data_IF_934840901954
#
_entry.id   IF_934840901954
#
_cell.length_a   1.000
_cell.length_b   1.000
_cell.length_c   1.000
_cell.angle_alpha   90.00
_cell.angle_beta   90.00
_cell.angle_gamma   90.00
#
_symmetry.space_group_name_H-M   'P 1'
#
loop_
_entity.id
_entity.type
_entity.pdbx_description
1 polymer ?
#
# COMPACT_ATOMS: atom_id res chain seq x y z
N UNK A 1 -10.17 -7.13 -3.96
CA UNK A 1 -9.87 -5.92 -3.33
C UNK A 1 -8.49 -6.20 -3.45
N UNK A 2 -7.41 -6.23 -4.44
CA UNK A 2 -5.96 -6.39 -4.32
C UNK A 2 -5.61 -5.73 -5.82
N UNK A 3 -4.23 -5.05 -5.38
CA UNK A 3 -4.00 -3.88 -6.71
C UNK A 3 -2.45 -4.21 -6.34
N UNK A 4 -1.65 -3.91 -7.18
CA UNK A 4 -0.22 -3.31 -8.07
C UNK A 4 -0.21 -1.79 -7.51
N UNK A 5 1.49 -1.60 -6.95
CA UNK A 5 1.17 -0.29 -7.04
C UNK A 5 1.31 0.20 -8.65
N UNK A 6 1.56 -0.24 -9.97
CA UNK A 6 1.37 0.36 -11.63
C UNK A 6 -0.43 0.22 -11.48
N UNK A 7 -1.26 -1.20 -10.95
CA UNK A 7 -2.31 -1.00 -11.44
C UNK A 7 -3.39 0.11 -10.72
N UNK A 8 -2.88 0.87 -9.20
CA UNK A 8 -3.32 1.76 -8.44
C UNK A 8 -2.99 2.39 -9.06
N UNK A 9 -1.61 3.65 -9.46
CA UNK A 9 -1.36 4.42 -10.51
C UNK A 9 -2.10 4.89 -11.76
N UNK A 10 -2.51 3.41 -12.68
CA UNK A 10 -3.03 3.70 -13.79
C UNK A 10 -4.16 4.24 -13.66
N UNK A 11 -4.83 2.96 -12.54
CA UNK A 11 -6.48 3.61 -12.42
C UNK A 11 -6.50 5.39 -11.47
N UNK A 12 -5.43 4.91 -10.82
CA UNK A 12 -5.53 7.64 -10.51
C UNK A 12 -5.51 8.08 -11.34
N UNK A 13 -4.78 7.61 -12.36
CA UNK A 13 -4.49 8.77 -13.87
C UNK A 13 -5.56 8.44 -14.83
N UNK A 14 -6.51 7.05 -14.88
CA UNK A 14 -7.51 7.06 -15.02
C UNK A 14 -9.08 8.55 -14.55
N UNK A 15 -8.96 8.20 -13.30
CA UNK A 15 -10.05 8.96 -12.41
C UNK A 15 -9.77 10.06 -12.46
N UNK A 16 -8.61 10.80 -12.73
CA UNK A 16 -7.74 12.23 -12.95
C UNK A 16 -7.55 12.88 -14.15
N UNK A 17 -7.45 11.79 -14.93
CA UNK A 17 -7.41 12.27 -16.30
C UNK A 17 -5.86 12.76 -16.67
N UNK A 18 -4.87 12.65 -15.54
CA UNK A 18 -3.39 13.17 -15.44
C UNK A 18 -2.28 11.61 -15.93
N UNK A 19 -1.93 12.33 -16.45
CA UNK A 19 -0.62 11.31 -16.16
C UNK A 19 1.08 11.99 -15.19
N UNK A 20 0.43 10.43 -14.65
CA UNK A 20 1.81 10.99 -13.87
C UNK A 20 3.72 10.34 -14.13
N UNK A 21 4.21 10.91 -13.87
CA UNK A 21 5.69 10.79 -14.25
C UNK A 21 5.87 9.71 -13.09
N UNK A 22 6.35 8.08 -13.81
CA UNK A 22 6.94 7.10 -12.56
C UNK A 22 8.40 6.85 -12.41
N UNK A 23 8.53 7.75 -11.20
CA UNK A 23 9.93 7.36 -10.85
C UNK A 23 9.87 6.09 -10.22
N UNK A 24 10.97 5.14 -11.05
CA UNK A 24 11.54 3.84 -9.74
C UNK A 24 12.76 3.91 -9.01
N UNK A 25 12.53 3.48 -8.11
CA UNK A 25 13.52 3.45 -6.92
C UNK A 25 14.11 1.85 -6.85
N UNK A 26 15.07 1.23 -6.97
CA UNK A 26 16.09 -0.18 -7.08
C UNK A 26 15.56 -0.25 -5.57
N UNK A 27 15.17 -1.80 -6.04
CA UNK A 27 15.49 -2.49 -4.15
C UNK A 27 16.60 -2.23 -3.27
N UNK A 28 17.81 -2.27 -3.84
CA UNK A 28 18.89 -2.23 -3.41
C UNK A 28 19.09 -0.80 -2.81
N UNK A 29 18.49 0.32 -3.61
CA UNK A 29 18.52 1.99 -2.95
C UNK A 29 17.77 1.91 -1.47
N UNK A 30 16.49 1.28 -1.66
CA UNK A 30 15.64 0.55 -0.29
C UNK A 30 16.44 -0.43 0.84
N UNK A 31 17.06 -0.90 0.48
CA UNK A 31 17.88 -1.84 1.24
C UNK A 31 19.00 -1.24 1.82
N UNK A 32 19.97 -0.48 1.18
CA UNK A 32 20.89 0.94 1.67
C UNK A 32 20.49 1.66 2.56
N UNK A 33 19.09 2.29 2.65
CA UNK A 33 18.40 3.30 3.11
C UNK A 33 18.23 2.27 5.04
N UNK A 34 17.80 1.39 4.88
CA UNK A 34 17.28 0.36 5.91
C UNK A 34 18.35 0.42 6.95
N UNK A 35 19.64 -0.03 5.98
CA UNK A 35 21.33 -0.34 6.79
C UNK A 35 21.76 1.08 7.16
N UNK A 36 21.53 1.99 6.36
CA UNK A 36 22.19 3.16 6.92
C UNK A 36 21.45 4.36 7.37
N UNK A 37 20.58 4.55 7.59
CA UNK A 37 19.74 5.00 8.54
C UNK A 37 19.58 4.99 10.00
N UNK A 38 19.64 6.38 10.93
CA UNK A 38 19.55 5.59 12.48
C UNK A 38 17.88 5.22 12.65
N UNK A 39 17.89 4.48 13.27
CA UNK A 39 15.94 4.60 13.90
C UNK A 39 15.61 5.46 14.97
N UNK A 40 14.71 5.97 14.48
CA UNK A 40 13.44 4.97 13.93
C UNK A 40 13.70 5.51 11.99
N UNK A 41 14.19 6.44 11.37
CA UNK A 41 14.16 6.89 10.22
C UNK A 41 14.21 5.51 9.20
N UNK A 42 15.01 4.32 9.67
CA UNK A 42 15.66 3.10 8.66
C UNK A 42 13.68 2.50 9.38
N UNK A 43 13.38 2.56 9.50
CA UNK A 43 11.79 1.70 9.99
C UNK A 43 10.65 1.92 8.65
N UNK A 44 10.54 3.30 7.96
CA UNK A 44 9.99 3.26 7.12
C UNK A 44 10.29 2.57 5.37
N UNK A 45 11.14 2.70 5.27
CA UNK A 45 11.91 2.17 3.90
C UNK A 45 11.78 0.88 3.87
N UNK A 46 11.89 -0.08 5.21
CA UNK A 46 11.89 -1.28 5.64
C UNK A 46 10.47 -2.01 4.90
N UNK A 47 9.70 -0.91 5.71
CA UNK A 47 8.24 -1.27 5.63
C UNK A 47 7.24 -0.97 4.11
N UNK A 48 7.87 -0.26 3.66
CA UNK A 48 7.70 0.08 2.00
C UNK A 48 8.58 -1.00 1.56
N UNK A 49 9.67 -1.59 1.64
CA UNK A 49 10.51 -2.81 0.91
C UNK A 49 9.68 -3.87 1.14
N UNK A 50 9.55 -4.30 2.76
CA UNK A 50 8.51 -5.38 2.91
C UNK A 50 6.99 -5.47 2.05
N UNK A 51 6.47 -4.61 2.02
CA UNK A 51 5.08 -4.33 1.97
C UNK A 51 4.68 -4.22 0.13
N UNK A 52 5.78 -3.40 -0.78
CA UNK A 52 5.92 -3.13 -1.86
C UNK A 52 6.77 -3.57 -3.14
N UNK A 53 7.78 -4.32 -2.28
CA UNK A 53 9.02 -4.73 -3.18
C UNK A 53 9.10 -6.98 -2.72
N UNK A 54 8.80 -6.87 -1.43
CA UNK A 54 8.41 -8.23 -1.06
C UNK A 54 7.21 -9.05 -1.23
N UNK A 55 6.17 -8.06 -1.53
CA UNK A 55 5.22 -8.56 -1.55
C UNK A 55 4.75 -9.44 -0.42
N UNK A 56 5.30 -9.16 0.90
CA UNK A 56 4.50 -10.14 1.77
C UNK A 56 3.07 -9.97 2.47
N UNK A 57 2.59 -9.24 2.14
CA UNK A 57 1.08 -9.32 2.34
C UNK A 57 -0.14 -10.37 1.40
N UNK A 58 0.74 -10.64 0.10
CA UNK A 58 0.10 -11.97 -0.43
C UNK A 58 1.23 -12.80 -1.33
N UNK A 59 2.42 -12.52 -0.41
CA UNK A 59 3.40 -14.16 -0.99
C UNK A 59 3.10 -15.32 0.14
N UNK A 60 1.84 -15.55 0.50
CA UNK A 60 1.92 -17.04 0.81
C UNK A 60 0.09 -17.23 0.81
N UNK A 61 0.14 -18.53 0.77
CA UNK A 61 -1.50 -18.72 1.04
C UNK A 61 -2.19 -19.44 1.83
N UNK A 62 -3.29 -19.11 2.11
CA UNK A 62 -3.88 -19.12 3.38
C UNK A 62 -4.19 -20.98 3.47
N UNK A 63 -3.93 -21.45 5.22
CA UNK A 63 -3.97 -22.93 5.52
C UNK A 63 -5.48 -22.55 6.07
N UNK A 64 -6.13 -24.23 6.37
CA UNK A 64 -7.38 -24.58 6.47
C UNK A 64 -7.60 -23.70 8.09
N UNK A 65 -6.39 -23.44 8.95
CA UNK A 65 -6.52 -22.39 10.43
C UNK A 65 -6.73 -21.35 9.72
N UNK A 66 -6.62 -20.66 8.45
CA UNK A 66 -6.34 -19.80 8.31
C UNK A 66 -7.78 -18.84 8.33
N UNK A 67 -8.34 -17.37 8.69
CA UNK A 67 -9.75 -17.25 8.48
C UNK A 67 -9.79 -15.58 7.28
N UNK A 68 -10.31 -15.64 5.83
CA UNK A 68 -10.26 -14.55 5.69
C UNK A 68 -11.66 -13.81 6.18
N UNK A 69 -11.37 -12.70 6.78
CA UNK A 69 -12.56 -11.93 6.96
C UNK A 69 -13.55 -11.28 6.17
N UNK A 70 -13.16 -10.99 4.99
CA UNK A 70 -14.20 -10.87 3.50
C UNK A 70 -15.68 -12.08 3.48
N UNK A 71 -14.74 -13.14 3.86
CA UNK A 71 -15.70 -14.78 3.88
C UNK A 71 -16.74 -14.56 5.00
N UNK A 72 -16.25 -14.15 6.43
CA UNK A 72 -17.01 -14.19 7.53
C UNK A 72 -18.31 -13.51 7.42
N UNK A 73 -18.53 -12.45 6.78
CA UNK A 73 -19.80 -11.90 6.48
C UNK A 73 -20.46 -11.55 5.22
N UNK A 74 -21.03 -12.49 4.28
CA UNK A 74 -21.20 -12.55 2.89
C UNK A 74 -22.18 -10.92 2.89
N UNK A 75 -23.26 -10.37 3.58
CA UNK A 75 -23.55 -9.46 3.56
C UNK A 75 -22.63 -7.72 3.23
N UNK A 76 -21.50 -8.01 4.18
CA UNK A 76 -21.10 -6.76 4.53
C UNK A 76 -19.74 -6.68 3.56
N UNK A 77 -20.37 -5.54 2.51
CA UNK A 77 -19.10 -5.10 1.67
C UNK A 77 -18.17 -4.23 1.50
N UNK A 78 -17.18 -4.46 2.12
CA UNK A 78 -15.90 -4.28 2.09
C UNK A 78 -15.66 -2.99 0.66
N UNK A 79 -15.35 -1.39 1.04
CA UNK A 79 -15.09 -0.34 0.17
C UNK A 79 -14.54 -1.03 -0.80
N UNK A 80 -13.81 -1.36 -1.91
CA UNK A 80 -13.05 -1.33 -3.12
C UNK A 80 -12.17 -0.37 -3.27
N UNK A 81 -11.12 -0.93 -3.64
CA UNK A 81 -10.01 0.54 -4.01
C UNK A 81 -10.40 1.42 -5.29
N UNK A 82 -11.75 1.15 -6.16
CA UNK A 82 -11.97 1.78 -6.75
C UNK A 82 -12.90 2.73 -6.10
N UNK A 83 -13.65 2.57 -5.56
CA UNK A 83 -14.52 3.37 -4.63
C UNK A 83 -13.69 4.41 -3.90
N UNK A 84 -12.75 3.45 -2.93
CA UNK A 84 -11.98 4.47 -2.47
C UNK A 84 -11.02 5.73 -3.02
N UNK A 85 -10.48 4.95 -4.48
CA UNK A 85 -10.48 6.48 -5.20
C UNK A 85 -11.47 7.32 -5.40
N UNK A 86 -12.42 7.29 -5.46
CA UNK A 86 -13.69 8.05 -5.76
C UNK A 86 -13.91 8.86 -4.72
N UNK A 87 -13.83 8.33 -3.47
CA UNK A 87 -13.86 9.17 -2.10
C UNK A 87 -12.42 10.29 -2.25
N UNK A 88 -11.24 9.81 -2.55
CA UNK A 88 -9.86 10.80 -2.58
C UNK A 88 -10.57 11.86 -3.49
N UNK A 89 -11.21 11.58 -4.37
CA UNK A 89 -11.41 12.46 -5.96
C UNK A 89 -12.45 13.52 -5.21
N UNK A 90 -13.19 13.08 -4.45
CA UNK A 90 -14.44 14.10 -4.40
C UNK A 90 -14.28 14.53 -3.02
N UNK A 91 -13.94 14.06 -2.32
CA UNK A 91 -13.88 14.57 -0.48
C UNK A 91 -12.39 13.92 -0.17
N UNK A 92 -11.49 14.16 -0.58
CA UNK A 92 -10.56 13.21 0.51
C UNK A 92 -10.70 13.53 1.84
N UNK A 93 -9.47 12.83 2.79
CA UNK A 93 -9.52 13.26 4.39
C UNK A 93 -8.60 14.27 4.25
N UNK A 94 -8.78 15.43 5.34
CA UNK A 94 -7.84 16.63 5.32
C UNK A 94 -6.89 16.62 5.65
N UNK A 95 -6.44 15.71 5.55
CA UNK A 95 -4.92 15.73 5.83
C UNK A 95 -3.89 13.83 6.26
N UNK A 96 -3.12 13.73 5.58
CA UNK A 96 -2.29 12.55 5.55
C UNK A 96 -2.05 12.33 7.00
N UNK A 97 -1.51 11.15 7.19
CA UNK A 97 -1.33 10.82 8.83
C UNK A 97 -0.06 10.59 8.61
N UNK A 98 0.70 10.48 10.05
CA UNK A 98 2.28 9.98 10.20
C UNK A 98 2.18 9.32 11.32
N UNK A 99 1.99 7.54 11.08
CA UNK A 99 2.68 6.65 12.27
C UNK A 99 4.04 7.31 13.34
N UNK A 100 3.87 7.13 14.16
CA UNK A 100 5.18 6.91 15.15
C UNK A 100 5.66 5.89 15.28
N UNK A 101 6.78 5.84 15.00
CA UNK A 101 8.11 4.95 14.89
C UNK A 101 8.85 5.16 16.62
N UNK A 102 8.97 4.37 17.57
CA UNK A 102 9.75 4.45 18.62
C UNK A 102 8.88 5.37 19.39
N UNK A 103 9.76 5.22 21.45
CA UNK A 103 8.84 5.89 22.29
C UNK A 103 9.58 7.21 22.42
#
# INVERSE_FOLDING_TARGET
NVVSQLDLISSWEKKTGRNIKRVHVPEEEIITQTETLPSPENVPPAILHNIFVKGDQTSFELTEEDLEASELYPEYKYTSVDRLLDVFLVKPPSKPKLASFGA
#
